data_IF_115989853154
#
_entry.id   IF_115989853154
#
_cell.length_a   1.000
_cell.length_b   1.000
_cell.length_c   1.000
_cell.angle_alpha   90.00
_cell.angle_beta   90.00
_cell.angle_gamma   90.00
#
_symmetry.space_group_name_H-M   'P 1'
#
loop_
_entity.id
_entity.type
_entity.pdbx_description
1 polymer ?
#
# COMPACT_ATOMS: atom_id res chain seq x y z
N UNK A 1 -38.90 55.61 -9.40
CA UNK A 1 -38.23 54.18 -10.22
C UNK A 1 -36.80 53.88 -9.31
N UNK A 2 -36.85 54.68 -7.86
CA UNK A 2 -35.42 55.01 -7.70
C UNK A 2 -35.38 55.01 -6.33
N UNK A 3 -36.43 54.30 -5.34
CA UNK A 3 -36.07 53.29 -4.18
C UNK A 3 -35.64 52.01 -4.23
N UNK A 4 -36.30 51.22 -5.30
CA UNK A 4 -35.52 49.74 -5.41
C UNK A 4 -34.54 49.42 -5.91
N UNK A 5 -33.67 50.40 -6.47
CA UNK A 5 -32.02 49.97 -6.85
C UNK A 5 -31.42 50.54 -5.68
N UNK A 6 -31.46 51.10 -4.66
CA UNK A 6 -30.81 51.43 -3.41
C UNK A 6 -30.90 50.18 -2.37
N UNK A 7 -31.91 49.21 -2.28
CA UNK A 7 -32.00 48.14 -1.60
C UNK A 7 -30.98 47.24 -2.31
N UNK A 8 -30.85 47.02 -3.15
CA UNK A 8 -30.44 45.87 -4.33
C UNK A 8 -28.80 46.29 -4.26
N UNK A 9 -28.33 47.40 -4.06
CA UNK A 9 -26.96 48.04 -4.17
C UNK A 9 -26.30 47.67 -2.71
N UNK A 10 -27.65 47.66 -1.85
CA UNK A 10 -26.76 47.47 -0.23
C UNK A 10 -27.03 45.61 -0.09
N UNK A 11 -27.81 45.10 -0.44
CA UNK A 11 -27.95 43.51 -0.35
C UNK A 11 -26.59 43.04 -0.61
N UNK A 12 -26.19 43.38 -2.27
CA UNK A 12 -24.62 42.89 -2.57
C UNK A 12 -23.43 42.94 -2.01
N UNK A 13 -23.01 44.25 -1.47
CA UNK A 13 -21.93 44.52 -0.05
C UNK A 13 -22.22 43.63 0.96
N UNK A 14 -22.83 42.84 1.46
CA UNK A 14 -23.28 41.65 2.46
C UNK A 14 -22.97 40.26 2.20
N UNK A 15 -22.94 40.38 0.31
CA UNK A 15 -22.85 38.77 0.41
C UNK A 15 -20.95 38.79 -0.12
N UNK A 16 -20.47 39.30 -0.43
CA UNK A 16 -19.07 39.50 -0.06
C UNK A 16 -18.62 38.27 1.02
N UNK A 17 -19.24 37.72 1.71
CA UNK A 17 -18.39 36.31 2.38
C UNK A 17 -17.42 36.14 1.95
N UNK A 18 -16.09 36.72 1.88
CA UNK A 18 -14.97 35.90 2.36
C UNK A 18 -15.35 34.37 1.66
N UNK A 19 -15.03 33.82 0.92
CA UNK A 19 -14.40 32.62 1.20
C UNK A 19 -13.12 32.76 1.48
N UNK A 20 -13.11 32.82 3.02
CA UNK A 20 -11.71 32.44 3.87
C UNK A 20 -11.15 30.93 2.93
N UNK A 21 -10.26 30.99 2.08
CA UNK A 21 -9.31 30.30 1.58
C UNK A 21 -8.60 29.90 2.83
N UNK A 22 -8.33 28.48 3.95
CA UNK A 22 -7.64 28.67 4.35
C UNK A 22 -6.49 29.23 4.59
N UNK A 23 -6.16 30.86 4.94
CA UNK A 23 -5.40 31.33 4.77
C UNK A 23 -4.10 30.76 5.24
N UNK A 24 -2.75 30.57 4.38
CA UNK A 24 -1.76 30.35 4.42
C UNK A 24 -1.28 32.01 4.80
N UNK A 25 -2.09 32.78 6.13
CA UNK A 25 -1.70 34.12 6.07
C UNK A 25 -1.29 33.89 7.19
N UNK A 26 0.39 33.62 8.13
CA UNK A 26 0.91 34.12 8.60
C UNK A 26 2.45 33.83 8.63
N UNK A 27 2.80 32.78 7.42
CA UNK A 27 4.29 32.65 7.70
C UNK A 27 5.32 33.81 6.87
N UNK A 28 6.12 34.17 7.72
CA UNK A 28 6.85 35.46 7.22
C UNK A 28 7.79 34.44 6.22
N UNK A 29 8.77 35.03 5.00
CA UNK A 29 9.81 34.75 4.53
C UNK A 29 10.61 34.44 5.61
N UNK A 30 11.50 33.69 5.70
CA UNK A 30 12.24 33.02 6.34
C UNK A 30 13.55 34.36 6.64
N UNK A 31 13.74 34.68 8.31
CA UNK A 31 15.02 35.85 8.50
C UNK A 31 16.41 35.11 7.90
N UNK A 32 17.34 36.09 8.06
CA UNK A 32 18.90 34.86 7.72
C UNK A 32 19.24 34.08 8.63
N UNK A 33 18.59 34.46 9.85
CA UNK A 33 19.00 33.62 10.81
C UNK A 33 18.19 32.19 10.72
N UNK A 34 16.93 32.06 10.40
CA UNK A 34 16.05 30.75 10.66
C UNK A 34 17.14 30.43 9.16
N UNK A 35 17.53 31.05 8.22
CA UNK A 35 17.67 30.32 7.20
C UNK A 35 19.45 29.35 7.34
N UNK A 36 20.24 30.24 8.02
CA UNK A 36 21.52 29.38 8.86
C UNK A 36 20.83 28.60 9.62
N UNK A 37 19.73 28.50 10.34
CA UNK A 37 19.37 26.82 11.32
C UNK A 37 18.85 25.99 10.41
N UNK A 38 18.20 26.33 9.32
CA UNK A 38 17.13 25.52 8.24
C UNK A 38 18.59 24.44 7.69
N UNK A 39 19.29 25.60 7.01
CA UNK A 39 20.27 24.81 5.99
C UNK A 39 21.23 24.30 6.50
N UNK A 40 21.99 24.74 7.97
CA UNK A 40 22.98 24.23 8.71
C UNK A 40 22.42 22.89 9.47
N UNK A 41 21.62 23.45 10.88
CA UNK A 41 21.39 22.54 11.88
C UNK A 41 20.67 21.55 11.11
N UNK A 42 19.36 21.34 10.80
CA UNK A 42 18.32 20.64 9.97
C UNK A 42 18.33 19.85 9.26
N UNK A 43 19.42 20.67 8.15
CA UNK A 43 19.83 19.64 6.95
C UNK A 43 20.45 18.57 7.74
N UNK A 44 21.82 18.73 9.15
CA UNK A 44 22.35 17.61 9.42
C UNK A 44 21.05 16.70 9.90
N UNK A 45 20.55 17.07 10.32
CA UNK A 45 19.85 15.68 10.95
C UNK A 45 18.96 15.38 9.57
N UNK A 46 18.51 15.92 8.93
CA UNK A 46 18.35 15.32 7.54
C UNK A 46 19.59 14.56 6.56
N UNK A 47 20.37 14.47 6.78
CA UNK A 47 21.94 13.93 6.10
C UNK A 47 21.65 12.59 6.87
N UNK A 48 21.71 12.27 8.28
CA UNK A 48 21.83 11.55 9.26
C UNK A 48 20.76 10.60 8.80
N UNK A 49 19.55 10.77 8.62
CA UNK A 49 17.92 10.01 8.22
C UNK A 49 18.63 9.68 7.17
N UNK A 50 18.96 10.14 5.95
CA UNK A 50 19.42 9.69 4.31
C UNK A 50 20.39 8.68 4.98
N UNK A 51 21.83 8.80 5.39
CA UNK A 51 22.78 7.94 5.34
C UNK A 51 22.16 6.61 6.43
N UNK A 52 21.62 6.83 7.17
CA UNK A 52 21.02 5.74 7.83
C UNK A 52 19.76 5.27 7.26
N UNK A 53 19.49 5.80 6.25
CA UNK A 53 18.32 4.92 5.07
C UNK A 53 18.98 4.59 4.02
N UNK A 54 19.91 4.61 3.79
CA UNK A 54 20.55 4.10 2.94
C UNK A 54 21.62 3.20 3.14
N UNK A 55 22.12 2.94 4.40
CA UNK A 55 23.02 2.15 4.76
C UNK A 55 22.15 0.77 5.18
N UNK A 56 20.62 0.96 5.67
CA UNK A 56 20.08 -0.33 6.30
C UNK A 56 19.04 -0.19 5.02
N UNK A 57 19.03 -0.81 4.04
CA UNK A 57 17.48 -0.58 3.40
C UNK A 57 16.84 -2.09 3.52
N UNK A 58 17.62 -2.94 3.92
CA UNK A 58 16.81 -4.86 3.76
C UNK A 58 17.27 -4.95 5.74
N UNK A 59 17.13 -6.01 5.83
CA UNK A 59 16.74 -6.25 7.22
C UNK A 59 17.42 -5.42 8.43
N UNK A 60 17.02 -4.10 8.53
CA UNK A 60 16.82 -3.07 9.49
C UNK A 60 16.93 -3.42 11.23
N UNK A 61 18.43 -3.51 11.35
CA UNK A 61 18.37 -4.03 12.82
C UNK A 61 17.47 -2.92 14.26
N UNK A 62 16.63 -3.09 15.19
CA UNK A 62 16.42 -2.71 16.23
C UNK A 62 17.40 -0.82 16.67
N UNK A 63 18.85 -1.12 16.32
CA UNK A 63 19.63 0.04 16.86
C UNK A 63 18.96 0.85 15.76
N UNK A 64 19.28 0.43 14.64
CA UNK A 64 19.18 1.74 13.30
C UNK A 64 17.34 2.21 13.31
N UNK A 65 16.43 0.91 13.76
CA UNK A 65 15.58 1.87 13.31
C UNK A 65 15.04 3.28 14.57
N UNK A 66 15.62 2.84 15.96
CA UNK A 66 16.11 3.97 17.10
C UNK A 66 16.65 5.26 16.33
N UNK A 67 17.45 4.76 15.72
CA UNK A 67 18.49 6.23 15.30
C UNK A 67 18.05 6.31 14.41
N UNK A 68 17.01 6.21 13.35
CA UNK A 68 16.32 6.85 12.08
C UNK A 68 14.95 7.37 13.63
N UNK A 69 14.26 6.77 13.82
CA UNK A 69 13.51 7.50 14.77
C UNK A 69 13.71 8.50 15.32
N UNK A 70 15.08 8.64 15.89
CA UNK A 70 15.67 10.20 16.64
C UNK A 70 16.21 11.19 15.78
N UNK A 71 16.93 10.59 14.45
CA UNK A 71 16.94 11.69 13.44
C UNK A 71 15.20 12.26 13.23
N UNK A 72 14.42 11.09 12.84
CA UNK A 72 13.13 11.94 12.09
C UNK A 72 12.27 12.94 13.34
N UNK A 73 12.68 12.51 14.44
CA UNK A 73 11.95 13.62 15.58
C UNK A 73 12.84 14.56 15.71
N UNK A 74 14.02 14.83 15.21
CA UNK A 74 15.29 16.30 15.42
C UNK A 74 14.81 16.72 14.09
N UNK A 75 14.19 16.29 13.00
CA UNK A 75 13.98 16.78 12.05
C UNK A 75 12.91 17.60 11.80
N UNK A 76 12.00 16.95 12.42
CA UNK A 76 10.44 17.34 12.42
C UNK A 76 10.25 18.47 13.56
N UNK A 77 11.47 18.31 14.73
CA UNK A 77 11.13 19.49 15.63
C UNK A 77 12.38 21.18 15.26
N UNK A 78 13.40 20.19 14.66
CA UNK A 78 14.24 21.46 14.17
C UNK A 78 13.04 22.38 13.30
N UNK A 79 12.57 21.85 12.14
CA UNK A 79 12.11 22.88 11.21
C UNK A 79 10.64 23.05 11.96
N UNK A 80 9.85 22.66 12.37
CA UNK A 80 8.89 23.13 13.77
C UNK A 80 9.43 23.96 14.18
N UNK A 81 10.21 24.74 14.69
CA UNK A 81 10.68 25.60 15.80
C UNK A 81 10.87 26.81 15.22
N UNK A 82 11.10 26.79 13.66
CA UNK A 82 11.09 28.36 12.97
C UNK A 82 9.85 28.64 12.77
N UNK A 83 9.53 29.94 12.37
CA UNK A 83 8.08 30.85 12.29
C UNK A 83 8.37 31.14 10.75
N UNK A 84 9.16 30.43 9.83
CA UNK A 84 9.14 30.74 8.24
C UNK A 84 8.32 29.76 7.90
N UNK A 85 7.89 30.38 6.50
CA UNK A 85 6.83 29.34 5.62
C UNK A 85 7.98 28.27 4.70
N UNK A 86 8.98 28.70 4.39
CA UNK A 86 10.20 27.32 3.98
C UNK A 86 10.36 26.41 4.85
N UNK A 87 10.57 26.85 6.49
CA UNK A 87 10.55 25.45 7.07
C UNK A 87 9.06 24.98 7.40
N UNK A 88 8.59 25.67 7.56
CA UNK A 88 7.00 24.73 8.02
C UNK A 88 6.53 24.01 6.27
N UNK A 89 6.77 24.24 5.64
CA UNK A 89 6.99 23.61 4.78
C UNK A 89 7.96 22.12 4.54
N UNK A 90 9.49 22.53 5.13
CA UNK A 90 10.14 21.15 5.52
C UNK A 90 9.56 20.42 6.47
N UNK A 91 8.72 20.97 7.32
CA UNK A 91 8.33 20.50 8.64
C UNK A 91 7.71 18.85 7.89
N UNK A 92 6.74 19.84 7.08
CA UNK A 92 5.38 18.76 6.37
C UNK A 92 5.93 17.44 5.76
N UNK A 93 6.91 18.34 5.04
CA UNK A 93 7.84 17.34 3.77
C UNK A 93 8.21 16.36 4.03
N UNK A 94 9.12 16.69 5.66
CA UNK A 94 10.28 15.55 5.99
C UNK A 94 9.44 15.23 7.10
N UNK A 95 8.03 14.96 7.74
CA UNK A 95 7.19 14.24 8.61
C UNK A 95 6.64 13.16 7.76
N UNK A 96 6.06 13.66 6.87
CA UNK A 96 5.59 12.62 5.73
C UNK A 96 6.69 11.46 5.35
N UNK A 97 8.03 11.75 5.05
CA UNK A 97 9.19 10.80 4.84
C UNK A 97 9.38 10.38 6.43
N UNK A 98 9.47 10.60 7.40
CA UNK A 98 9.28 9.86 8.38
C UNK A 98 8.25 8.56 8.33
N UNK A 99 7.45 9.31 8.29
CA UNK A 99 6.16 8.82 8.51
C UNK A 99 6.40 7.28 8.18
N UNK A 100 6.71 7.21 6.59
CA UNK A 100 6.82 6.09 5.54
C UNK A 100 7.83 5.30 5.83
N UNK A 101 8.86 6.10 6.39
CA UNK A 101 10.71 5.02 7.18
C UNK A 101 9.71 4.60 8.22
N UNK A 102 8.92 4.76 8.95
CA UNK A 102 8.87 4.16 11.09
C UNK A 102 7.79 3.25 10.20
N UNK A 103 6.41 3.45 9.28
CA UNK A 103 5.75 2.57 8.79
C UNK A 103 6.53 1.08 8.34
N UNK A 104 7.64 1.35 7.90
CA UNK A 104 8.07 0.58 7.17
C UNK A 104 9.16 -0.71 8.02
N UNK A 105 9.70 0.38 8.33
CA UNK A 105 10.97 0.02 10.13
C UNK A 105 10.49 -0.70 10.96
N UNK A 106 9.40 -1.03 11.22
CA UNK A 106 8.25 -1.12 12.49
C UNK A 106 7.80 -1.92 12.38
N UNK A 107 7.36 -2.75 10.78
CA UNK A 107 6.81 -3.57 10.34
C UNK A 107 5.20 -3.52 10.19
N UNK A 108 4.88 -2.44 10.24
CA UNK A 108 3.70 -1.80 10.31
C UNK A 108 2.64 -1.91 9.15
N UNK A 109 3.57 -2.02 7.32
CA UNK A 109 2.91 -2.23 6.86
C UNK A 109 2.56 -3.62 6.25
N UNK A 110 3.52 -4.54 6.57
CA UNK A 110 3.14 -6.28 6.82
C UNK A 110 1.83 -6.27 7.76
N UNK A 111 1.94 -6.15 9.01
CA UNK A 111 1.26 -6.37 9.92
C UNK A 111 -0.36 -5.62 9.24
N UNK A 112 -0.54 -4.59 8.47
CA UNK A 112 -1.76 -4.12 8.35
C UNK A 112 -2.10 -5.15 6.45
N UNK A 113 -1.12 -5.48 6.40
CA UNK A 113 -1.60 -6.50 5.25
C UNK A 113 -2.02 -7.78 5.62
N UNK A 114 -1.73 -8.25 6.65
CA UNK A 114 -2.13 -10.04 7.49
C UNK A 114 -3.80 -9.32 7.76
N UNK A 115 -3.57 -8.12 8.65
CA UNK A 115 -5.40 -7.45 8.92
C UNK A 115 -6.18 -7.41 7.98
N UNK A 116 -6.10 -6.77 6.92
CA UNK A 116 -6.78 -6.79 5.73
C UNK A 116 -7.08 -8.57 4.73
N UNK A 117 -6.28 -9.23 5.20
CA UNK A 117 -6.38 -10.85 4.81
C UNK A 117 -7.31 -10.76 6.07
N UNK A 118 -7.78 -11.11 6.86
CA UNK A 118 -8.09 -11.26 8.62
C UNK A 118 -9.36 -10.56 8.06
N UNK A 119 -9.77 -9.63 7.78
CA UNK A 119 -11.22 -9.30 7.05
C UNK A 119 -11.83 -9.39 6.03
N UNK A 120 -10.84 -9.63 4.89
CA UNK A 120 -11.44 -10.29 3.39
C UNK A 120 -11.96 -11.62 3.36
N UNK A 121 -11.26 -12.33 4.73
CA UNK A 121 -11.21 -14.04 4.54
C UNK A 121 -12.93 -14.05 6.00
N UNK A 122 -12.98 -12.58 6.83
CA UNK A 122 -14.12 -13.21 7.65
C UNK A 122 -13.99 -13.66 8.48
N UNK A 123 -12.32 -14.05 9.19
CA UNK A 123 -11.88 -14.76 10.27
C UNK A 123 -12.26 -14.33 12.01
N UNK A 124 -12.16 -12.54 11.80
CA UNK A 124 -12.64 -11.87 12.99
C UNK A 124 -14.09 -11.49 12.72
N UNK A 125 -14.89 -11.98 13.83
CA UNK A 125 -15.97 -11.24 15.04
C UNK A 125 -16.15 -10.57 15.08
N UNK A 126 -15.02 -9.90 15.77
CA UNK A 126 -14.92 -8.34 16.34
C UNK A 126 -14.42 -7.52 15.03
N UNK A 127 -13.58 -7.74 14.27
CA UNK A 127 -13.14 -6.94 13.11
C UNK A 127 -14.57 -6.63 12.11
N UNK A 128 -15.15 -8.00 11.51
CA UNK A 128 -16.70 -7.80 11.35
C UNK A 128 -17.25 -6.21 11.06
N UNK A 129 -17.12 -6.31 12.28
CA UNK A 129 -18.86 -5.25 12.95
C UNK A 129 -17.90 -3.11 12.62
N UNK A 130 -17.19 -3.40 12.11
CA UNK A 130 -16.30 -2.07 11.79
C UNK A 130 -15.86 -2.29 10.00
N UNK A 131 -16.10 -1.49 9.34
CA UNK A 131 -15.83 -0.77 7.92
C UNK A 131 -14.49 -0.60 8.17
N UNK A 132 -13.16 -1.40 8.18
CA UNK A 132 -11.77 -1.26 8.58
C UNK A 132 -11.32 -0.78 6.84
N UNK A 133 -12.15 -1.29 5.80
CA UNK A 133 -12.13 -1.31 4.39
C UNK A 133 -12.70 0.10 3.89
N UNK A 134 -13.01 0.81 4.68
CA UNK A 134 -13.77 2.16 4.08
C UNK A 134 -13.18 2.73 3.57
N UNK A 135 -13.90 3.60 2.43
CA UNK A 135 -13.31 4.14 1.36
C UNK A 135 -12.81 5.83 1.55
N UNK A 136 -13.62 6.32 2.07
CA UNK A 136 -13.22 7.87 2.48
C UNK A 136 -12.59 7.96 3.64
N UNK A 137 -11.63 8.90 3.90
CA UNK A 137 -10.99 9.11 4.92
C UNK A 137 -11.41 9.38 6.39
N UNK A 138 -12.80 10.05 6.25
CA UNK A 138 -14.01 9.61 7.71
C UNK A 138 -14.42 8.62 8.15
N UNK A 139 -14.84 8.15 6.95
CA UNK A 139 -15.30 6.48 7.78
C UNK A 139 -13.97 5.71 8.02
N UNK A 140 -13.06 5.63 7.09
CA UNK A 140 -12.06 5.18 7.96
C UNK A 140 -11.66 5.61 8.89
N UNK A 141 -11.55 6.68 9.26
CA UNK A 141 -11.07 6.96 10.56
C UNK A 141 -12.48 6.75 11.76
N UNK A 142 -13.19 6.57 11.62
CA UNK A 142 -14.27 5.80 12.48
C UNK A 142 -14.28 4.65 12.20
N UNK A 143 -14.21 3.77 11.44
CA UNK A 143 -13.97 2.68 11.81
C UNK A 143 -12.82 2.20 12.69
N UNK A 144 -11.52 2.62 12.78
CA UNK A 144 -10.41 2.70 13.54
C UNK A 144 -10.49 2.63 14.81
N UNK A 145 -11.25 4.39 14.80
CA UNK A 145 -11.62 5.10 16.23
C UNK A 145 -12.78 3.66 17.03
N UNK A 146 -13.80 3.11 16.10
CA UNK A 146 -14.72 2.55 17.11
C UNK A 146 -14.22 1.18 16.89
N UNK A 147 -13.23 0.95 15.86
CA UNK A 147 -13.01 -0.82 16.34
C UNK A 147 -11.46 -0.74 16.64
N UNK A 148 -11.01 0.31 17.05
CA UNK A 148 -9.43 0.15 17.78
C UNK A 148 -9.08 -1.23 18.75
N UNK A 149 -9.95 -1.56 20.03
CA UNK A 149 -9.48 -2.61 20.47
C UNK A 149 -9.31 -3.46 19.36
N UNK A 150 -10.64 -3.98 18.72
CA UNK A 150 -10.46 -5.45 17.81
C UNK A 150 -8.86 -4.99 16.84
N UNK A 151 -8.93 -4.05 16.40
CA UNK A 151 -7.55 -3.99 15.55
C UNK A 151 -6.14 -4.05 16.70
N UNK A 152 -6.30 -4.00 17.91
CA UNK A 152 -5.02 -3.52 19.00
C UNK A 152 -4.74 -5.26 19.26
N UNK A 153 -6.18 -5.83 19.47
CA UNK A 153 -5.94 -6.97 19.94
C UNK A 153 -5.43 -8.23 18.49
N UNK A 154 -5.48 -7.58 17.47
CA UNK A 154 -5.16 -8.64 15.84
C UNK A 154 -4.10 -8.11 16.25
N UNK A 155 -3.19 -7.13 16.50
CA UNK A 155 -2.22 -6.73 16.06
C UNK A 155 -1.13 -7.19 17.10
N UNK A 156 -1.38 -7.31 18.51
CA UNK A 156 -0.93 -8.24 19.77
C UNK A 156 -0.87 -10.06 19.10
N UNK A 157 -1.98 -10.42 18.64
CA UNK A 157 -1.38 -11.56 18.26
C UNK A 157 -0.86 -12.33 17.14
N UNK A 158 -1.14 -11.08 16.19
CA UNK A 158 -0.16 -11.52 14.98
C UNK A 158 0.53 -10.77 14.31
N UNK A 159 1.13 -9.48 14.88
CA UNK A 159 1.96 -9.21 14.10
C UNK A 159 3.36 -8.93 14.74
N UNK A 160 4.43 -8.65 14.21
CA UNK A 160 5.88 -8.77 14.91
C UNK A 160 5.87 -7.54 16.67
N UNK A 161 6.76 -7.90 17.09
CA UNK A 161 6.36 -7.37 18.30
C UNK A 161 7.29 -5.81 18.32
N UNK A 162 8.22 -5.20 16.85
CA UNK A 162 7.68 -3.95 16.81
C UNK A 162 6.67 -3.46 16.20
N UNK A 163 6.14 -3.87 15.29
CA UNK A 163 4.31 -3.47 15.05
C UNK A 163 3.30 -3.12 16.08
N UNK A 164 3.48 -4.17 16.76
CA UNK A 164 3.37 -4.30 18.38
C UNK A 164 3.11 -3.00 19.08
N UNK A 165 4.98 -2.85 19.21
CA UNK A 165 5.59 -1.18 19.83
C UNK A 165 4.83 -0.30 19.18
N UNK A 166 4.82 -0.44 18.20
CA UNK A 166 4.76 1.30 17.28
C UNK A 166 2.64 1.55 17.97
N UNK A 167 2.57 0.99 17.73
CA UNK A 167 0.84 1.02 17.48
C UNK A 167 0.18 0.78 18.73
N UNK A 168 1.05 0.07 20.21
CA UNK A 168 0.96 1.11 21.06
C UNK A 168 1.38 1.99 22.00
N UNK A 169 2.21 3.22 21.14
CA UNK A 169 2.34 4.21 21.39
C UNK A 169 2.05 5.17 20.77
N UNK A 170 1.77 4.97 19.73
CA UNK A 170 1.48 6.14 18.55
C UNK A 170 0.33 5.58 17.70
N UNK A 171 -0.53 5.34 18.41
CA UNK A 171 -1.73 4.58 17.32
C UNK A 171 -2.24 5.75 16.95
N UNK A 172 -2.81 6.79 17.67
CA UNK A 172 -3.54 8.17 17.05
C UNK A 172 -2.33 9.29 15.99
N UNK A 173 -1.13 8.96 15.89
CA UNK A 173 -0.69 9.62 15.15
C UNK A 173 -0.87 8.18 13.89
N UNK A 174 -0.51 6.84 13.76
CA UNK A 174 -0.87 5.92 12.54
C UNK A 174 -2.25 6.43 12.07
N UNK A 175 -3.28 6.51 12.83
CA UNK A 175 -4.51 6.72 12.80
C UNK A 175 -4.67 8.42 11.34
N UNK A 176 -4.14 9.11 12.02
CA UNK A 176 -3.80 10.56 11.43
C UNK A 176 -3.17 10.72 10.18
N UNK A 177 -2.08 9.42 9.89
CA UNK A 177 -1.15 9.27 8.56
C UNK A 177 -2.15 8.57 7.72
N UNK A 178 -3.03 7.55 8.54
CA UNK A 178 -4.01 6.73 7.32
C UNK A 178 -5.36 7.70 7.16
N UNK A 179 -5.53 8.89 7.78
CA UNK A 179 -6.97 9.58 7.51
C UNK A 179 -7.17 11.02 7.52
N UNK A 180 -5.76 11.70 7.18
CA UNK A 180 -5.77 13.46 7.50
C UNK A 180 -5.64 13.08 5.98
N UNK A 181 -6.22 13.81 5.14
CA UNK A 181 -5.61 14.23 3.45
C UNK A 181 -4.56 14.70 3.58
N UNK A 182 -4.12 14.89 2.31
CA UNK A 182 -2.98 16.23 2.25
C UNK A 182 -4.12 17.68 1.70
N UNK A 183 -3.04 18.87 2.13
CA UNK A 183 -3.53 20.27 1.75
C UNK A 183 -4.56 20.62 0.77
N UNK A 184 -4.67 19.39 -0.36
CA UNK A 184 -4.92 19.45 -2.14
C UNK A 184 -5.73 18.83 -2.23
N UNK A 185 -6.06 17.76 -0.49
CA UNK A 185 -7.17 16.67 -0.78
C UNK A 185 -6.58 15.43 -1.53
N UNK A 186 -5.58 15.48 -1.82
CA UNK A 186 -4.99 14.31 -2.34
C UNK A 186 -4.49 13.48 -1.34
N UNK A 187 -4.57 12.12 -1.81
CA UNK A 187 -3.43 11.01 -0.90
C UNK A 187 -2.57 11.43 -1.00
N UNK A 188 -1.51 11.39 0.23
CA UNK A 188 0.32 11.06 0.06
C UNK A 188 0.83 10.09 -0.23
N UNK A 189 1.88 9.61 -0.66
CA UNK A 189 2.49 8.44 -0.91
C UNK A 189 2.41 7.57 0.03
N UNK A 190 2.48 7.71 1.55
CA UNK A 190 2.24 6.98 2.47
C UNK A 190 1.05 6.21 2.15
N UNK A 191 -0.25 6.91 2.22
CA UNK A 191 -1.95 7.01 2.18
C UNK A 191 -1.88 6.01 0.65
N UNK A 192 -0.92 6.36 -0.39
CA UNK A 192 -1.18 5.41 -1.34
C UNK A 192 -0.86 3.83 -0.73
N UNK A 193 0.54 4.03 -0.53
CA UNK A 193 1.02 2.64 -0.31
C UNK A 193 0.07 1.93 0.58
N UNK A 194 -0.61 2.61 1.78
CA UNK A 194 -1.40 1.74 2.79
C UNK A 194 -2.47 1.40 1.82
N UNK A 195 -3.12 2.06 0.98
CA UNK A 195 -4.23 1.70 0.24
C UNK A 195 -4.22 0.54 -0.68
N UNK A 196 -2.63 0.67 -1.43
CA UNK A 196 -2.15 -0.83 -2.01
C UNK A 196 -2.57 -1.88 -1.22
N UNK A 197 -1.56 -2.06 0.13
CA UNK A 197 -1.87 -3.02 0.72
C UNK A 197 -2.98 -3.65 1.53
N UNK A 198 -4.04 -2.36 1.25
CA UNK A 198 -5.71 -3.36 1.71
C UNK A 198 -5.76 -3.78 0.33
N UNK A 199 -5.64 -3.60 -0.65
CA UNK A 199 -6.73 -4.25 -1.84
C UNK A 199 -5.31 -5.51 -2.50
N UNK A 200 -4.39 -5.93 -1.69
CA UNK A 200 -3.65 -7.01 -2.03
C UNK A 200 -4.40 -8.14 -1.77
N UNK A 201 -5.44 -8.49 -0.71
CA UNK A 201 -6.16 -9.38 -0.90
C UNK A 201 -7.50 -9.26 -1.82
N UNK A 202 -7.70 -8.37 -2.39
CA UNK A 202 -8.43 -8.18 -3.82
C UNK A 202 -7.52 -8.83 -5.09
N UNK A 203 -6.77 -8.33 -5.12
CA UNK A 203 -5.89 -8.26 -6.40
C UNK A 203 -4.93 -9.77 -6.34
N UNK A 204 -5.26 -10.31 -5.06
CA UNK A 204 -4.85 -11.93 -5.23
C UNK A 204 -6.19 -12.89 -5.17
N UNK A 205 -7.14 -12.24 -5.42
CA UNK A 205 -8.65 -13.04 -5.74
C UNK A 205 -8.49 -12.74 -7.16
N UNK A 206 -8.00 -11.88 -7.90
CA UNK A 206 -8.09 -11.70 -9.13
C UNK A 206 -7.29 -13.07 -9.87
N UNK A 207 -6.09 -12.72 -9.62
CA UNK A 207 -4.74 -13.38 -10.09
C UNK A 207 -4.94 -14.95 -9.57
N UNK A 208 -5.72 -15.77 -8.79
CA UNK A 208 -5.99 -16.67 -8.68
C UNK A 208 -7.37 -17.29 -9.49
N UNK A 209 -8.26 -15.77 -9.88
CA UNK A 209 -9.30 -16.62 -10.93
C UNK A 209 -8.94 -16.73 -12.30
N UNK A 210 -8.06 -15.26 -12.47
CA UNK A 210 -7.32 -15.16 -13.53
C UNK A 210 -6.22 -16.88 -14.21
N UNK A 211 -5.65 -16.84 -13.31
CA UNK A 211 -5.02 -18.39 -13.07
C UNK A 211 -5.54 -19.79 -13.16
N UNK A 212 -7.03 -19.48 -12.98
CA UNK A 212 -8.07 -20.37 -12.78
C UNK A 212 -7.63 -21.26 -11.92
N UNK A 213 -6.97 -21.21 -10.64
CA UNK A 213 -6.78 -21.53 -9.88
C UNK A 213 -8.31 -22.53 -8.80
N UNK A 214 -9.09 -21.94 -9.23
CA UNK A 214 -10.86 -21.90 -8.64
C UNK A 214 -11.01 -23.23 -9.10
N UNK A 215 -11.51 -24.41 -8.20
CA UNK A 215 -12.23 -25.37 -8.48
C UNK A 215 -13.62 -25.16 -9.09
N UNK A 216 -14.03 -24.25 -9.75
CA UNK A 216 -15.64 -23.72 -9.81
C UNK A 216 -15.37 -22.43 -10.99
N UNK A 217 -14.71 -23.64 -12.11
CA UNK A 217 -14.88 -22.78 -13.27
C UNK A 217 -16.64 -22.77 -14.04
N UNK A 218 -17.38 -22.39 -13.26
CA UNK A 218 -18.35 -21.74 -13.98
C UNK A 218 -18.52 -21.32 -15.55
N UNK A 219 -19.77 -21.12 -16.55
CA UNK A 219 -19.34 -20.63 -17.87
C UNK A 219 -19.20 -19.34 -17.96
N UNK A 220 -19.78 -18.39 -16.54
CA UNK A 220 -19.59 -17.02 -16.66
C UNK A 220 -18.20 -15.96 -16.15
N UNK A 221 -17.21 -17.05 -16.31
CA UNK A 221 -15.83 -16.38 -16.13
C UNK A 221 -15.77 -15.46 -16.96
N UNK A 222 -16.04 -14.83 -18.05
CA UNK A 222 -15.43 -13.20 -18.33
C UNK A 222 -16.51 -12.44 -17.16
N UNK A 223 -17.55 -12.42 -17.03
CA UNK A 223 -18.90 -11.31 -16.64
C UNK A 223 -17.88 -11.27 -15.32
N UNK A 224 -17.79 -12.25 -14.67
CA UNK A 224 -17.08 -12.39 -13.30
C UNK A 224 -15.34 -11.93 -12.97
N UNK A 225 -14.63 -11.95 -14.30
CA UNK A 225 -13.26 -10.84 -14.50
C UNK A 225 -13.48 -9.62 -13.98
N UNK A 226 -14.44 -9.12 -14.69
CA UNK A 226 -15.06 -7.91 -15.32
C UNK A 226 -15.33 -7.19 -13.96
N UNK A 227 -16.02 -7.95 -12.89
CA UNK A 227 -16.85 -7.81 -11.78
C UNK A 227 -15.36 -7.43 -10.65
N UNK A 228 -14.61 -8.30 -10.74
CA UNK A 228 -13.55 -8.49 -9.65
C UNK A 228 -12.34 -7.41 -9.95
N UNK A 229 -12.32 -7.19 -11.04
CA UNK A 229 -11.51 -5.83 -11.98
C UNK A 229 -11.82 -4.85 -11.41
N UNK A 230 -12.97 -4.36 -11.19
CA UNK A 230 -13.72 -2.80 -11.05
C UNK A 230 -13.61 -2.93 -9.29
N UNK A 231 -13.61 -4.18 -8.37
CA UNK A 231 -13.38 -4.38 -6.93
C UNK A 231 -12.04 -3.81 -6.90
N UNK A 232 -10.60 -4.23 -7.82
CA UNK A 232 -9.64 -3.44 -7.78
C UNK A 232 -9.69 -2.13 -7.63
N UNK A 233 -10.13 -1.54 -8.90
CA UNK A 233 -10.38 -0.05 -8.99
C UNK A 233 -10.88 0.95 -8.30
N UNK A 234 -11.99 -0.01 -7.58
CA UNK A 234 -12.72 0.71 -6.32
C UNK A 234 -11.92 0.67 -5.00
N UNK A 235 -11.12 -0.10 -4.83
CA UNK A 235 -10.08 -0.40 -3.82
C UNK A 235 -9.62 0.73 -4.02
N UNK A 236 -8.46 0.68 -4.76
CA UNK A 236 -7.57 1.85 -4.75
C UNK A 236 -8.25 3.25 -4.92
N UNK A 237 -9.08 3.23 -5.06
CA UNK A 237 -9.98 5.00 -4.89
C UNK A 237 -10.28 5.21 -3.10
N UNK A 238 -10.12 6.54 -2.84
CA UNK A 238 -9.52 7.55 -3.85
C UNK A 238 -8.49 7.97 -3.99
N UNK A 239 -7.14 7.43 -4.11
CA UNK A 239 -6.00 7.75 -3.86
C UNK A 239 -5.29 7.17 -5.16
N UNK A 240 -5.84 6.66 -6.17
CA UNK A 240 -5.06 6.30 -7.20
C UNK A 240 -6.03 6.36 -8.42
N UNK A 241 -6.00 7.74 -8.98
CA UNK A 241 -6.73 7.39 -10.31
C UNK A 241 -5.79 6.90 -11.96
N UNK A 242 -4.60 7.05 -11.52
CA UNK A 242 -3.89 6.63 -12.83
C UNK A 242 -3.28 5.26 -12.73
N UNK A 243 -3.37 4.69 -11.50
CA UNK A 243 -3.01 3.21 -11.29
C UNK A 243 -4.40 2.35 -11.75
N UNK A 244 -5.99 3.10 -11.76
CA UNK A 244 -6.79 2.85 -12.21
C UNK A 244 -7.25 2.11 -13.59
N UNK A 245 -6.41 2.81 -14.38
CA UNK A 245 -6.39 2.99 -16.20
C UNK A 245 -5.65 1.91 -16.59
N UNK A 246 -4.13 2.27 -15.69
CA UNK A 246 -3.59 0.24 -15.56
C UNK A 246 -4.23 -0.56 -15.58
N UNK A 247 -5.11 -0.69 -14.34
CA UNK A 247 -5.71 -1.78 -14.04
C UNK A 247 -6.57 -2.58 -15.53
N UNK A 248 -7.87 -1.11 -15.40
CA UNK A 248 -8.66 -1.43 -16.57
C UNK A 248 -8.17 -2.12 -17.87
N UNK A 249 -7.10 -1.30 -17.92
CA UNK A 249 -6.51 -1.96 -19.77
C UNK A 249 -5.50 -3.33 -19.25
N UNK A 250 -4.96 -3.89 -18.18
CA UNK A 250 -5.05 -5.42 -17.75
C UNK A 250 -6.57 -6.24 -17.93
N UNK A 251 -7.37 -5.68 -17.54
CA UNK A 251 -8.71 -6.50 -17.17
C UNK A 251 -9.68 -6.15 -18.64
N UNK A 252 -9.30 -5.36 -19.56
CA UNK A 252 -9.67 -5.07 -20.66
C UNK A 252 -9.13 -6.17 -21.96
N UNK A 253 -7.82 -6.40 -21.45
CA UNK A 253 -7.19 -7.42 -22.39
C UNK A 253 -6.83 -8.49 -22.02
N UNK A 254 -7.16 -9.01 -21.05
CA UNK A 254 -6.21 -10.44 -19.90
C UNK A 254 -6.90 -11.67 -20.83
N UNK A 255 -5.97 -12.56 -21.79
CA UNK A 255 -6.61 -13.43 -22.07
C UNK A 255 -6.35 -14.28 -21.16
N UNK A 256 -7.44 -15.16 -20.79
CA UNK A 256 -7.42 -16.06 -19.29
C UNK A 256 -6.71 -17.66 -19.22
N UNK A 257 -6.49 -17.84 -18.69
CA UNK A 257 -5.65 -19.20 -18.98
C UNK A 257 -6.46 -20.34 -18.55
N UNK A 258 -7.06 -20.75 -19.20
CA UNK A 258 -7.93 -22.13 -19.76
C UNK A 258 -7.36 -23.62 -20.67
N UNK A 259 -5.99 -23.80 -19.76
CA UNK A 259 -5.58 -24.72 -20.01
C UNK A 259 -5.35 -25.51 -18.72
N UNK A 260 -6.15 -26.27 -18.62
CA UNK A 260 -6.40 -27.23 -17.44
C UNK A 260 -4.95 -28.01 -17.23
N UNK A 261 -4.64 -29.07 -18.09
CA UNK A 261 -3.26 -29.74 -17.94
C UNK A 261 -2.25 -29.31 -17.46
N UNK A 262 -2.26 -27.95 -18.03
CA UNK A 262 -1.12 -26.92 -17.56
C UNK A 262 -1.30 -26.53 -16.09
N UNK A 263 -2.69 -26.42 -16.20
CA UNK A 263 -2.73 -25.91 -14.08
C UNK A 263 -2.71 -27.01 -13.20
N UNK A 264 -3.50 -28.07 -13.48
CA UNK A 264 -3.33 -29.03 -12.61
C UNK A 264 -1.50 -29.43 -12.36
N UNK A 265 -0.74 -29.26 -13.42
CA UNK A 265 0.26 -29.38 -13.42
C UNK A 265 1.26 -28.58 -12.35
N UNK A 266 1.07 -27.25 -12.58
CA UNK A 266 1.36 -26.06 -11.49
C UNK A 266 1.22 -25.92 -10.47
N UNK A 267 -0.24 -26.56 -10.09
CA UNK A 267 -0.98 -27.11 -8.69
C UNK A 267 0.31 -28.42 -8.27
N UNK A 268 0.74 -29.38 -9.23
CA UNK A 268 0.71 -30.12 -8.69
C UNK A 268 2.59 -29.96 -7.97
N UNK A 269 2.96 -28.93 -8.81
CA UNK A 269 4.46 -28.29 -8.69
C UNK A 269 4.43 -27.77 -6.94
N UNK A 270 3.64 -26.64 -6.98
CA UNK A 270 3.34 -25.92 -6.07
C UNK A 270 2.82 -26.93 -4.42
N UNK A 271 2.13 -28.00 -4.74
CA UNK A 271 2.12 -29.53 -3.73
C UNK A 271 3.26 -29.94 -3.43
N UNK A 272 4.07 -30.20 -4.29
CA UNK A 272 5.41 -30.95 -4.34
C UNK A 272 6.32 -29.53 -3.41
N UNK A 273 6.19 -28.79 -3.73
CA UNK A 273 7.41 -27.55 -3.21
C UNK A 273 6.85 -27.11 -1.75
N UNK A 274 5.99 -27.02 -1.16
CA UNK A 274 4.96 -27.22 0.08
C UNK A 274 5.02 -29.00 0.89
N UNK A 275 5.19 -29.59 0.39
CA UNK A 275 4.83 -31.02 1.42
C UNK A 275 6.31 -31.38 0.72
N UNK A 276 7.13 -31.32 -0.03
CA UNK A 276 8.70 -32.06 -0.54
C UNK A 276 9.42 -31.13 -1.14
N UNK A 277 10.09 -30.15 -0.33
CA UNK A 277 11.04 -28.97 -1.27
C UNK A 277 12.21 -29.36 -1.93
N UNK A 278 12.97 -31.08 -0.82
CA UNK A 278 13.96 -31.72 -1.94
C UNK A 278 13.62 -32.34 -2.84
N UNK A 279 12.69 -32.71 -3.64
CA UNK A 279 12.43 -32.94 -4.65
C UNK A 279 12.48 -32.30 -5.76
N UNK A 280 12.00 -31.07 -5.56
CA UNK A 280 12.47 -29.91 -6.66
C UNK A 280 13.59 -29.41 -6.55
N UNK A 281 14.54 -29.95 -5.54
CA UNK A 281 16.00 -29.43 -5.41
C UNK A 281 16.78 -30.38 -6.45
N UNK A 282 16.09 -31.61 -7.03
CA UNK A 282 16.78 -32.55 -7.95
C UNK A 282 17.30 -31.56 -9.54
N UNK A 283 16.50 -30.64 -9.56
CA UNK A 283 16.39 -30.01 -10.76
C UNK A 283 17.86 -29.16 -10.58
N UNK A 284 18.66 -29.10 -11.63
CA UNK A 284 19.53 -28.67 -11.83
C UNK A 284 19.73 -27.10 -12.13
N UNK A 285 18.77 -26.47 -12.36
CA UNK A 285 17.60 -25.25 -12.82
C UNK A 285 17.56 -24.44 -11.21
N UNK A 286 17.20 -25.57 -10.32
CA UNK A 286 16.42 -24.63 -9.38
C UNK A 286 18.09 -24.54 -7.80
N UNK A 287 18.90 -24.82 -9.14
CA UNK A 287 20.24 -24.46 -7.79
C UNK A 287 20.02 -22.91 -7.58
N UNK A 288 20.20 -22.73 -6.48
CA UNK A 288 19.95 -21.10 -5.91
C UNK A 288 18.47 -20.43 -6.31
N UNK A 289 17.39 -21.33 -6.40
CA UNK A 289 15.69 -21.07 -5.95
C UNK A 289 15.40 -21.43 -5.10
N UNK A 290 15.50 -20.69 -3.86
CA UNK A 290 14.75 -21.20 -2.73
C UNK A 290 13.31 -20.52 -2.65
N UNK A 291 12.65 -20.24 -3.08
CA UNK A 291 10.79 -20.12 -3.27
C UNK A 291 10.24 -20.54 -4.75
N UNK A 292 9.08 -21.06 -4.51
CA UNK A 292 8.20 -21.29 -5.77
C UNK A 292 8.23 -19.68 -6.37
N UNK A 293 8.11 -18.78 -5.82
CA UNK A 293 8.08 -17.33 -6.32
C UNK A 293 9.17 -17.09 -7.17
N UNK A 294 10.34 -17.57 -7.16
CA UNK A 294 11.74 -17.74 -8.34
C UNK A 294 11.59 -18.93 -9.05
N UNK A 295 10.67 -19.99 -9.09
CA UNK A 295 10.46 -20.42 -9.82
C UNK A 295 9.27 -20.07 -10.84
N UNK A 296 8.37 -19.20 -10.70
CA UNK A 296 7.40 -18.83 -11.44
C UNK A 296 7.81 -17.50 -12.07
N UNK A 297 8.88 -16.90 -11.81
CA UNK A 297 10.44 -16.34 -12.34
C UNK A 297 11.22 -16.84 -13.65
N UNK A 298 11.18 -17.81 -13.52
CA UNK A 298 12.35 -18.59 -14.19
C UNK A 298 11.45 -19.71 -15.58
N UNK A 299 11.34 -18.79 -16.54
CA UNK A 299 10.40 -19.41 -17.30
C UNK A 299 11.09 -21.00 -18.22
N UNK A 300 12.43 -21.21 -18.19
CA UNK A 300 13.30 -22.12 -18.63
C UNK A 300 13.32 -23.43 -17.43
N UNK A 301 13.66 -22.73 -16.04
CA UNK A 301 13.33 -23.57 -15.22
C UNK A 301 12.14 -24.13 -14.87
N UNK A 302 10.90 -23.35 -14.97
CA UNK A 302 9.52 -23.64 -15.23
C UNK A 302 9.35 -24.92 -15.99
N UNK A 303 9.48 -24.70 -17.22
CA UNK A 303 9.60 -25.54 -18.44
C UNK A 303 10.20 -26.77 -17.90
N UNK A 304 11.99 -27.26 -17.41
CA UNK A 304 12.31 -28.05 -16.95
C UNK A 304 11.44 -29.00 -16.12
N UNK A 305 10.79 -28.12 -14.70
CA UNK A 305 10.31 -28.81 -13.69
C UNK A 305 9.11 -29.92 -14.51
N UNK A 306 7.96 -28.69 -15.48
CA UNK A 306 7.16 -29.46 -15.76
C UNK A 306 7.11 -30.53 -17.00
N UNK A 307 8.46 -30.37 -17.37
CA UNK A 307 8.99 -31.70 -18.49
C UNK A 307 8.93 -33.44 -17.35
N UNK A 308 9.52 -32.70 -16.08
CA UNK A 308 9.88 -33.69 -15.09
C UNK A 308 8.90 -34.56 -13.95
N UNK A 309 7.39 -33.69 -14.09
CA UNK A 309 6.90 -33.93 -12.69
C UNK A 309 5.37 -33.94 -13.75
N UNK A 310 5.15 -33.68 -14.91
CA UNK A 310 3.69 -33.88 -15.63
C UNK A 310 4.10 -34.14 -16.82
N UNK A 311 2.60 -34.69 -17.33
CA UNK A 311 2.24 -35.31 -18.61
C UNK A 311 2.86 -34.34 -19.92
N UNK A 312 2.88 -34.69 -20.62
CA UNK A 312 3.18 -33.59 -21.92
C UNK A 312 2.11 -33.22 -22.59
N UNK A 313 1.06 -33.54 -21.93
CA UNK A 313 -0.23 -32.75 -22.69
C UNK A 313 0.09 -31.27 -21.95
N UNK A 314 0.58 -31.27 -20.14
CA UNK A 314 0.97 -30.06 -19.70
C UNK A 314 1.69 -28.80 -20.63
N UNK A 315 2.35 -29.62 -21.72
CA UNK A 315 3.34 -28.58 -22.10
C UNK A 315 2.98 -27.92 -23.64
N UNK A 316 2.12 -28.29 -24.39
CA UNK A 316 1.64 -28.89 -25.57
C UNK A 316 1.51 -26.88 -25.83
N UNK A 317 0.61 -26.28 -24.84
CA UNK A 317 0.84 -25.28 -24.69
C UNK A 317 1.44 -24.32 -23.91
N UNK A 318 2.64 -24.56 -23.70
CA UNK A 318 3.78 -23.67 -22.63
C UNK A 318 4.21 -22.72 -22.49
N UNK A 319 4.28 -22.20 -23.73
CA UNK A 319 4.78 -20.53 -24.18
C UNK A 319 3.72 -19.82 -24.36
N UNK A 320 2.56 -20.06 -24.76
CA UNK A 320 1.55 -18.96 -24.37
C UNK A 320 0.87 -18.71 -23.30
N UNK A 321 0.79 -19.97 -22.39
CA UNK A 321 0.11 -20.09 -21.17
C UNK A 321 1.49 -19.76 -20.24
N UNK A 322 2.64 -19.52 -20.46
CA UNK A 322 3.69 -19.23 -18.82
C UNK A 322 3.88 -17.54 -19.87
N UNK A 323 3.23 -17.27 -20.96
CA UNK A 323 3.49 -15.88 -21.28
C UNK A 323 1.83 -14.81 -20.53
N UNK A 324 0.85 -15.70 -20.54
CA UNK A 324 -0.65 -15.19 -19.62
C UNK A 324 0.03 -15.27 -18.42
N UNK A 325 0.73 -16.21 -17.46
CA UNK A 325 1.37 -16.65 -16.54
C UNK A 325 2.37 -14.99 -15.78
N UNK A 326 3.50 -14.87 -17.09
CA UNK A 326 4.12 -13.90 -16.84
C UNK A 326 3.87 -12.62 -16.80
N UNK A 327 2.74 -12.37 -17.65
CA UNK A 327 1.76 -11.00 -18.32
C UNK A 327 1.04 -10.94 -16.59
N UNK A 328 0.61 -11.85 -15.85
CA UNK A 328 -0.33 -11.75 -14.38
C UNK A 328 0.66 -11.31 -13.26
N UNK A 329 1.81 -11.85 -13.40
CA UNK A 329 2.80 -11.77 -12.29
C UNK A 329 3.44 -10.19 -12.19
N UNK A 330 3.63 -10.01 -13.76
CA UNK A 330 5.28 -8.68 -13.97
C UNK A 330 4.53 -7.96 -13.27
N UNK A 331 3.11 -7.43 -12.32
CA UNK A 331 2.40 -6.37 -11.84
C UNK A 331 2.17 -6.24 -10.14
#
# INVERSE_FOLDING_TARGET
MTEIVRSLLIFICLFINTIAEPSISNFQECSPKEIVISHGKCSLYVNELIFLSEEYNEDVPMEAVNNMSRACQSITSCFGGLQCLESQKNKELYQRKCDSVQLKNFDVESCLMLFYEEIYEKNSSCASKYDFTAKTFQQKREAFTSGKSCFLDFVKNNCSERAQSYMKSDYDHFLDVLTVPSENGMCTPVQNTITKIQCVPVERKVLIKMLGFSSSLDKDTDQHLTATCQEIVDCIQPCSSVESEGINKLCGNFELLDDKEFMDCADKIETIHNENKEKLSGYKCMSGLDSIKTLTKNRDCMKEVMKGECDESALKNFDRNWKILDDALSH
#
